data_IF_466617358687
#
_entry.id   IF_466617358687
#
_cell.length_a   1.000
_cell.length_b   1.000
_cell.length_c   1.000
_cell.angle_alpha   90.00
_cell.angle_beta   90.00
_cell.angle_gamma   90.00
#
_symmetry.space_group_name_H-M   'P 1'
#
loop_
_entity.id
_entity.type
_entity.pdbx_description
1 polymer ?
#
# COMPACT_ATOMS: atom_id res chain seq x y z
N UNK A 1 12.88 -3.74 11.70
CA UNK A 1 14.37 -3.72 11.87
C UNK A 1 14.63 -3.46 10.57
N UNK A 2 14.15 -3.53 9.06
CA UNK A 2 14.64 -3.32 7.47
C UNK A 2 14.53 -2.06 6.83
N UNK A 3 13.34 -1.43 7.88
CA UNK A 3 13.50 0.23 8.10
C UNK A 3 14.90 0.94 8.12
N UNK A 4 15.57 0.71 8.87
CA UNK A 4 16.84 1.18 9.21
C UNK A 4 17.72 1.88 8.36
N UNK A 5 17.71 0.93 7.70
CA UNK A 5 18.73 1.35 6.08
C UNK A 5 18.00 2.95 5.10
N UNK A 6 16.86 3.17 5.56
CA UNK A 6 15.82 4.11 4.53
C UNK A 6 15.78 5.15 6.11
N UNK A 7 16.68 4.88 7.19
CA UNK A 7 16.03 6.05 8.35
C UNK A 7 14.55 5.93 9.24
N UNK A 8 14.30 4.56 9.08
CA UNK A 8 13.81 4.36 10.31
C UNK A 8 12.00 3.89 9.91
N UNK A 9 11.31 4.04 10.35
CA UNK A 9 9.98 3.46 10.33
C UNK A 9 8.87 4.61 9.51
N UNK A 10 8.79 5.66 10.32
CA UNK A 10 8.71 7.33 9.41
C UNK A 10 8.91 7.59 8.70
N UNK A 11 10.20 7.44 8.56
CA UNK A 11 10.46 7.70 7.05
C UNK A 11 9.86 6.97 5.74
N UNK A 12 10.55 5.30 5.96
CA UNK A 12 10.03 4.50 5.03
C UNK A 12 8.14 5.00 4.45
N UNK A 13 7.43 5.28 5.62
CA UNK A 13 6.15 5.63 5.27
C UNK A 13 5.73 6.87 4.50
N UNK A 14 6.87 7.46 4.41
CA UNK A 14 6.46 8.87 3.97
C UNK A 14 7.16 9.37 2.64
N UNK A 15 8.39 8.44 2.38
CA UNK A 15 9.51 8.76 1.16
C UNK A 15 8.66 8.83 -0.21
N UNK A 16 7.65 7.86 -0.20
CA UNK A 16 7.26 7.56 -1.56
C UNK A 16 5.98 9.31 -1.20
N UNK A 17 5.60 9.83 -0.50
CA UNK A 17 4.49 10.64 -0.36
C UNK A 17 5.63 12.21 -0.14
N UNK A 18 6.96 12.15 -0.80
CA UNK A 18 7.48 13.13 -0.49
C UNK A 18 7.93 14.49 -1.58
N UNK A 19 7.28 15.53 -1.49
CA UNK A 19 7.09 16.49 -2.67
C UNK A 19 6.06 16.71 -2.98
N UNK A 20 4.73 15.67 -2.52
CA UNK A 20 3.21 15.51 -3.42
C UNK A 20 2.89 16.43 -2.77
N UNK A 21 1.28 17.40 -2.99
CA UNK A 21 0.91 18.58 -2.53
C UNK A 21 -0.20 17.64 -2.03
N UNK A 22 -0.64 17.25 -1.13
CA UNK A 22 -1.63 15.97 -0.45
C UNK A 22 -2.33 17.44 0.40
N UNK A 23 -3.72 17.57 -0.15
CA UNK A 23 -4.44 18.33 0.90
C UNK A 23 -6.10 17.64 1.42
N UNK A 24 -6.45 18.10 2.31
CA UNK A 24 -7.49 17.51 3.26
C UNK A 24 -8.52 17.06 2.21
N UNK A 25 -8.83 17.41 1.06
CA UNK A 25 -9.82 17.28 -0.02
C UNK A 25 -9.42 16.50 -0.72
N UNK A 26 -8.35 16.06 -0.94
CA UNK A 26 -7.40 14.58 -1.48
C UNK A 26 -7.86 13.18 -1.06
N UNK A 27 -8.84 12.59 -2.46
CA UNK A 27 -9.21 11.43 -1.76
C UNK A 27 -8.13 10.27 -2.12
N UNK A 28 -7.48 9.52 -1.03
CA UNK A 28 -6.95 8.35 -1.17
C UNK A 28 -7.33 7.71 -0.65
N UNK A 29 -6.27 6.38 -1.44
CA UNK A 29 -6.59 4.68 -1.53
C UNK A 29 -5.30 4.21 -1.04
N UNK A 30 -5.16 4.03 0.13
CA UNK A 30 -4.18 3.27 0.78
C UNK A 30 -4.59 1.54 0.13
N UNK A 31 -3.75 0.94 -0.76
CA UNK A 31 -3.77 -0.37 -0.92
C UNK A 31 -2.98 -0.98 -0.42
N UNK A 32 -3.71 -2.50 0.09
CA UNK A 32 -2.78 -3.38 0.90
C UNK A 32 -2.47 -2.74 2.34
N UNK A 33 -3.28 -2.24 2.83
CA UNK A 33 -3.42 -1.04 3.95
C UNK A 33 -2.77 -1.94 5.09
N UNK A 34 -3.20 -3.20 5.48
CA UNK A 34 -2.68 -4.22 6.59
C UNK A 34 -3.42 -3.65 7.94
N UNK A 35 -2.62 -3.77 9.12
CA UNK A 35 -3.21 -2.94 10.25
C UNK A 35 -2.85 -1.11 10.08
N UNK A 36 -3.11 -0.57 9.23
CA UNK A 36 -3.18 0.87 8.60
C UNK A 36 -2.04 1.38 9.25
N UNK A 37 -0.81 1.02 9.26
CA UNK A 37 0.39 1.57 9.80
C UNK A 37 0.90 2.81 8.49
N UNK A 38 0.65 2.76 7.35
CA UNK A 38 0.77 3.95 6.65
C UNK A 38 -0.72 4.85 6.70
N UNK A 39 -1.96 4.21 6.92
CA UNK A 39 -3.04 4.85 6.56
C UNK A 39 -2.77 5.72 7.98
N UNK A 40 -2.13 5.67 8.93
CA UNK A 40 -1.72 6.19 10.29
C UNK A 40 -1.01 7.83 9.72
N UNK A 41 -0.66 7.81 8.35
CA UNK A 41 0.20 8.81 8.19
C UNK A 41 -0.77 9.79 7.21
N UNK A 42 -1.43 8.66 6.02
CA UNK A 42 -2.17 9.61 4.93
C UNK A 42 -3.95 10.09 5.84
N UNK A 43 -4.14 10.01 6.93
CA UNK A 43 -5.12 10.33 7.75
C UNK A 43 -4.65 11.96 7.99
N UNK A 44 -3.31 12.50 8.40
CA UNK A 44 -2.73 13.23 8.77
C UNK A 44 -3.02 14.47 7.69
N UNK A 45 -2.98 14.19 6.51
CA UNK A 45 -2.98 14.98 5.16
C UNK A 45 -4.48 15.36 4.43
N UNK A 46 -4.84 13.95 4.36
CA UNK A 46 -6.26 13.93 4.32
C UNK A 46 -7.09 13.75 4.86
N UNK A 47 -8.43 14.55 4.88
CA UNK A 47 -9.70 13.68 5.35
C UNK A 47 -10.50 12.86 4.51
N UNK A 48 -10.07 12.18 3.28
CA UNK A 48 -10.43 11.29 2.37
C UNK A 48 -9.53 9.91 2.45
N UNK A 49 -9.48 9.21 3.34
CA UNK A 49 -8.61 7.96 3.12
C UNK A 49 -9.12 7.14 3.54
N UNK A 50 -9.13 6.27 2.52
CA UNK A 50 -9.72 4.40 2.27
C UNK A 50 -8.24 3.37 2.03
N UNK A 51 -8.55 2.55 3.23
CA UNK A 51 -7.49 1.78 3.09
C UNK A 51 -8.52 0.13 2.99
N UNK A 52 -7.69 -0.57 1.76
CA UNK A 52 -8.08 -1.56 0.95
C UNK A 52 -7.00 -2.75 1.56
N UNK A 53 -8.15 -3.83 1.99
CA UNK A 53 -6.70 -5.28 2.41
C UNK A 53 -7.44 -6.15 2.35
N UNK A 54 -7.20 -7.47 2.40
CA UNK A 54 -7.68 -8.95 1.54
C UNK A 54 -8.35 -9.40 2.98
N UNK A 55 -7.27 -8.93 4.18
CA UNK A 55 -7.56 -9.63 5.59
C UNK A 55 -8.26 -8.93 6.69
N UNK A 56 -9.65 -9.60 6.65
CA UNK A 56 -10.63 -9.06 7.95
C UNK A 56 -9.66 -8.90 9.16
N UNK A 57 -8.42 -9.61 9.38
CA UNK A 57 -8.10 -9.68 10.75
C UNK A 57 -7.15 -8.33 10.79
N UNK A 58 -6.92 -7.92 9.54
CA UNK A 58 -5.81 -6.56 9.50
C UNK A 58 -6.80 -5.70 9.39
N UNK A 59 -8.22 -5.74 9.01
CA UNK A 59 -8.71 -4.21 8.95
C UNK A 59 -9.55 -4.36 10.39
N UNK A 60 -9.68 -5.19 10.76
CA UNK A 60 -10.18 -5.04 12.47
C UNK A 60 -8.83 -4.58 12.96
N UNK A 61 -7.74 -4.73 13.19
CA UNK A 61 -7.12 -4.23 13.69
C UNK A 61 -6.95 -2.58 13.22
N UNK A 62 -6.65 -2.38 11.70
CA UNK A 62 -6.62 -0.66 11.43
C UNK A 62 -7.78 0.10 11.76
N UNK A 63 -9.06 -0.31 11.73
CA UNK A 63 -10.43 -0.11 12.72
C UNK A 63 -10.43 0.46 13.88
N UNK A 64 -9.43 -0.15 14.37
CA UNK A 64 -9.50 0.15 15.88
C UNK A 64 -8.14 0.76 16.40
N UNK A 65 -7.36 0.52 15.56
CA UNK A 65 -6.08 1.93 15.66
C UNK A 65 -6.44 3.03 14.66
N UNK A 66 -7.08 3.26 13.76
CA UNK A 66 -7.13 4.35 12.99
C UNK A 66 -8.58 4.49 12.86
N UNK A 67 -9.25 5.30 13.22
CA UNK A 67 -10.95 4.73 13.32
C UNK A 67 -11.35 6.20 12.67
N UNK A 68 -10.42 6.88 12.06
CA UNK A 68 -10.44 8.05 10.75
C UNK A 68 -10.69 8.06 9.65
N UNK A 69 -10.08 6.54 9.46
CA UNK A 69 -10.09 6.03 7.82
C UNK A 69 -11.55 5.01 7.75
N UNK A 70 -11.73 5.17 6.63
CA UNK A 70 -13.07 4.32 5.56
C UNK A 70 -11.94 2.90 5.47
N UNK A 71 -12.62 1.84 5.81
CA UNK A 71 -11.83 0.42 5.49
C UNK A 71 -12.50 -0.32 4.57
N UNK A 72 -11.94 -1.03 3.57
CA UNK A 72 -13.01 -2.06 2.91
C UNK A 72 -12.20 -3.30 2.59
N UNK A 73 -12.60 -4.32 2.99
CA UNK A 73 -12.16 -5.63 2.36
C UNK A 73 -11.97 -5.80 0.79
N UNK A 74 -11.28 -6.12 0.20
CA UNK A 74 -11.64 -6.59 -1.25
C UNK A 74 -10.37 -6.98 -1.69
N UNK A 75 -9.91 -7.71 -3.03
CA UNK A 75 -9.08 -7.74 -3.62
C UNK A 75 -7.91 -7.02 -4.22
N UNK A 76 -7.40 -6.45 -4.38
CA UNK A 76 -6.60 -5.46 -5.18
C UNK A 76 -6.58 -5.89 -6.60
N UNK A 77 -6.70 -7.04 -7.24
CA UNK A 77 -7.41 -7.40 -8.58
C UNK A 77 -8.73 -7.04 -9.40
N UNK A 78 -9.49 -6.51 -7.98
CA UNK A 78 -11.06 -6.55 -8.42
C UNK A 78 -11.42 -5.37 -7.03
N UNK A 79 -11.35 -4.02 -7.57
CA UNK A 79 -11.62 -3.06 -6.61
C UNK A 79 -13.31 -2.67 -6.42
N UNK A 80 -14.00 -2.64 -5.78
CA UNK A 80 -15.65 -2.46 -5.57
C UNK A 80 -15.51 -0.33 -5.22
N UNK A 81 -14.84 -0.35 -5.83
CA UNK A 81 -14.78 1.35 -6.42
C UNK A 81 -15.14 1.40 -7.86
N UNK A 82 -15.98 3.00 -8.52
CA UNK A 82 -15.97 3.56 -9.22
C UNK A 82 -14.93 4.12 -10.16
N UNK A 83 -14.81 4.13 -11.23
CA UNK A 83 -13.84 4.73 -12.00
C UNK A 83 -13.40 6.11 -11.42
N UNK A 84 -11.88 6.38 -12.05
CA UNK A 84 -11.84 7.79 -11.35
C UNK A 84 -12.05 8.15 -10.00
N UNK A 85 -12.25 7.57 -8.86
CA UNK A 85 -12.58 7.78 -7.52
C UNK A 85 -11.53 8.41 -6.58
N UNK A 86 -9.83 8.24 -7.05
CA UNK A 86 -9.24 8.59 -6.40
C UNK A 86 -8.40 9.42 -6.88
N UNK A 87 -7.71 10.54 -5.97
CA UNK A 87 -6.66 11.82 -6.55
C UNK A 87 -5.23 11.07 -6.53
N UNK A 88 -5.38 9.96 -5.32
CA UNK A 88 -3.78 9.39 -4.73
C UNK A 88 -4.09 7.75 -4.61
N UNK A 89 -3.41 6.95 -4.71
CA UNK A 89 -3.49 5.23 -4.83
C UNK A 89 -1.77 5.03 -3.96
N UNK A 90 -1.86 4.73 -2.93
CA UNK A 90 -0.14 4.48 -1.82
C UNK A 90 -0.43 3.08 -1.82
N UNK A 91 0.73 2.79 -2.16
CA UNK A 91 1.18 0.95 -1.99
C UNK A 91 2.16 1.30 -1.26
N UNK A 92 2.49 0.74 0.01
CA UNK A 92 3.74 0.10 0.94
C UNK A 92 4.22 -0.88 1.64
N UNK A 93 4.80 -1.55 0.51
CA UNK A 93 5.58 -2.77 1.07
C UNK A 93 4.57 -3.95 0.85
N UNK A 94 3.59 -3.92 -0.13
CA UNK A 94 3.06 -4.79 -0.36
C UNK A 94 2.59 -5.28 -2.26
N UNK A 95 3.64 -4.94 -3.01
CA UNK A 95 3.70 -4.98 -4.67
C UNK A 95 4.62 -6.13 -4.79
N UNK A 96 5.54 -6.58 -3.64
CA UNK A 96 6.26 -8.01 -3.67
C UNK A 96 5.39 -9.00 -3.19
N UNK A 97 4.14 -8.64 -3.07
CA UNK A 97 3.46 -9.50 -2.43
C UNK A 97 2.19 -10.24 -3.33
N UNK A 98 2.28 -8.88 -4.22
CA UNK A 98 0.84 -9.34 -5.71
C UNK A 98 1.64 -10.59 -6.42
N UNK A 99 0.55 -11.65 -6.30
CA UNK A 99 1.14 -12.92 -6.42
C UNK A 99 2.46 -12.48 -7.95
N UNK A 100 2.98 -13.54 -7.97
CA UNK A 100 4.35 -13.55 -9.09
C UNK A 100 3.44 -14.09 -10.33
N UNK A 101 2.20 -14.68 -10.14
CA UNK A 101 2.01 -14.61 -11.63
C UNK A 101 1.53 -13.19 -12.61
N UNK A 102 2.35 -13.05 -13.32
CA UNK A 102 2.35 -12.05 -14.44
C UNK A 102 1.05 -11.15 -14.41
N UNK A 103 -0.15 -12.29 -14.49
CA UNK A 103 -1.49 -11.86 -14.88
C UNK A 103 -2.05 -11.44 -13.58
N UNK A 104 -2.08 -11.59 -12.42
CA UNK A 104 -2.62 -10.82 -11.34
C UNK A 104 -2.24 -9.65 -11.47
N UNK A 105 -0.31 -9.62 -11.20
CA UNK A 105 -0.20 -8.03 -11.30
C UNK A 105 -0.41 -7.19 -12.29
N UNK A 106 -0.48 -7.97 -13.38
CA UNK A 106 -1.39 -6.99 -14.52
C UNK A 106 -2.49 -6.25 -14.30
N UNK A 107 -3.48 -7.02 -13.68
CA UNK A 107 -5.14 -6.94 -13.52
C UNK A 107 -4.93 -5.56 -12.30
N UNK A 108 -4.32 -5.88 -11.24
CA UNK A 108 -3.89 -5.06 -10.27
C UNK A 108 -3.41 -3.44 -10.76
N UNK A 109 -2.65 -3.11 -11.44
CA UNK A 109 -2.32 -2.17 -12.47
C UNK A 109 -3.23 -1.67 -13.12
N UNK A 110 -4.04 -2.58 -13.68
CA UNK A 110 -5.01 -2.18 -14.78
C UNK A 110 -6.40 -1.56 -13.02
N UNK A 111 -6.29 -2.36 -12.49
CA UNK A 111 -7.28 -1.81 -11.34
C UNK A 111 -6.88 -0.02 -10.66
N UNK A 112 -5.69 -0.06 -10.19
CA UNK A 112 -5.28 0.95 -10.22
C UNK A 112 -5.16 2.22 -10.45
N UNK A 113 -5.04 1.84 -12.05
CA UNK A 113 -5.21 2.73 -13.37
C UNK A 113 -6.53 3.24 -13.60
N UNK A 114 -7.82 2.23 -13.45
CA UNK A 114 -9.06 2.28 -13.45
C UNK A 114 -9.60 3.18 -12.33
N UNK A 115 -9.22 3.69 -10.67
CA UNK A 115 -9.52 3.78 -9.74
C UNK A 115 -9.40 4.98 -9.67
N UNK A 116 -7.85 5.82 -10.30
CA UNK A 116 -7.37 6.64 -10.35
C UNK A 116 -8.10 7.61 -11.12
N UNK A 117 -8.25 8.71 -11.07
CA UNK A 117 -8.74 10.23 -11.90
C UNK A 117 -7.94 10.09 -12.91
N UNK A 118 -7.99 10.71 -14.00
CA UNK A 118 -7.31 11.55 -14.71
C UNK A 118 -6.02 12.62 -14.39
N UNK A 119 -5.10 12.45 -14.18
CA UNK A 119 -3.77 13.17 -13.86
C UNK A 119 -3.49 12.97 -11.81
N UNK A 120 -4.48 11.75 -11.85
CA UNK A 120 -4.27 11.36 -10.46
C UNK A 120 -2.51 10.25 -10.22
N UNK A 121 -2.34 10.27 -9.15
CA UNK A 121 -0.84 10.09 -9.37
C UNK A 121 -0.60 8.82 -8.10
N UNK A 122 -0.50 7.32 -8.91
CA UNK A 122 0.40 7.04 -7.86
C UNK A 122 1.70 6.45 -7.36
N UNK A 123 2.06 6.05 -5.82
CA UNK A 123 2.97 6.27 -5.59
C UNK A 123 2.99 4.62 -4.68
N UNK A 124 4.62 4.48 -4.40
CA UNK A 124 4.92 2.94 -3.94
C UNK A 124 6.04 3.01 -3.18
N UNK A 125 6.02 2.42 -2.57
CA UNK A 125 7.62 2.41 -1.81
C UNK A 125 7.41 0.67 -1.49
N UNK A 126 8.78 -0.18 -2.10
CA UNK A 126 8.47 -1.46 -1.92
C UNK A 126 10.15 -1.99 -1.76
N UNK A 127 10.89 -3.39 -1.83
CA UNK A 127 11.85 -4.11 -1.39
C UNK A 127 12.45 -4.06 -2.63
N UNK A 128 13.64 -4.09 -3.31
CA UNK A 128 13.99 -4.14 -4.48
C UNK A 128 15.11 -5.55 -4.26
N UNK A 129 14.81 -6.44 -5.47
CA UNK A 129 15.74 -7.56 -4.81
C UNK A 129 17.16 -7.72 -5.12
N UNK A 130 18.11 -8.16 -4.15
CA UNK A 130 19.32 -7.73 -3.86
C UNK A 130 19.91 -8.40 -4.94
N UNK A 131 20.90 -7.39 -5.59
CA UNK A 131 21.80 -7.92 -6.67
C UNK A 131 22.25 -9.03 -6.41
N UNK A 132 23.05 -9.36 -5.20
CA UNK A 132 23.70 -10.27 -4.39
C UNK A 132 23.32 -11.72 -3.73
N UNK A 133 23.61 -12.97 -4.67
CA UNK A 133 23.34 -14.05 -4.39
C UNK A 133 22.63 -14.96 -2.79
N UNK A 134 24.12 -14.65 -2.56
CA UNK A 134 23.77 -15.03 -0.95
C UNK A 134 22.43 -14.35 0.09
N UNK A 135 22.38 -12.69 -0.26
CA UNK A 135 21.07 -12.27 0.30
C UNK A 135 19.44 -12.62 -0.27
N UNK A 136 19.43 -13.28 -1.48
CA UNK A 136 18.15 -13.74 -2.17
C UNK A 136 18.10 -14.84 -1.32
N UNK A 137 18.78 -15.58 -0.95
CA UNK A 137 18.68 -17.00 -0.14
C UNK A 137 18.33 -17.03 1.37
N UNK A 138 18.46 -15.77 2.03
CA UNK A 138 18.10 -15.26 3.01
C UNK A 138 16.37 -14.51 3.36
N UNK A 139 16.79 -13.53 2.50
CA UNK A 139 15.24 -12.96 2.42
C UNK A 139 13.89 -14.06 1.77
N UNK A 140 14.54 -15.12 0.79
CA UNK A 140 13.78 -15.60 0.12
C UNK A 140 13.15 -16.75 1.69
N UNK A 141 14.08 -17.10 1.86
CA UNK A 141 14.12 -18.28 3.85
C UNK A 141 13.19 -16.84 4.57
N UNK A 142 12.94 -15.68 4.80
CA UNK A 142 12.36 -15.11 5.88
C UNK A 142 11.27 -15.23 5.10
N UNK A 143 10.92 -14.63 3.82
CA UNK A 143 9.89 -14.34 3.50
C UNK A 143 8.56 -15.95 3.31
N UNK A 144 9.24 -16.97 3.06
CA UNK A 144 8.93 -18.08 3.21
C UNK A 144 8.49 -18.57 4.65
N UNK A 145 8.75 -18.33 5.74
CA UNK A 145 9.12 -19.01 7.12
C UNK A 145 8.01 -17.58 7.88
N UNK A 146 7.76 -16.45 7.58
CA UNK A 146 7.19 -15.82 8.21
C UNK A 146 5.70 -15.05 7.25
N UNK A 147 5.64 -14.88 6.05
CA UNK A 147 4.73 -14.46 5.34
C UNK A 147 4.10 -15.25 3.94
N UNK A 148 4.04 -16.86 4.62
CA UNK A 148 3.26 -17.66 3.51
C UNK A 148 2.62 -18.29 5.16
#
# INVERSE_FOLDING_TARGET
MLSLSVGGRELFRQIALQNLTISSNTRVLDLCCGCGQTTEFLIKSSNHVIGLDTSPLSLNRAKRNIPQAIYVEAFDENMLFENESFDLVHISASLHEIQPGKLQKQKSIREIYRVLRNGGILTLVDFHQPATPMFITILWLFFWLFET
#
